data_IF_626286592315
#
_entry.id   IF_626286592315
#
_cell.length_a   1.000
_cell.length_b   1.000
_cell.length_c   1.000
_cell.angle_alpha   90.00
_cell.angle_beta   90.00
_cell.angle_gamma   90.00
#
_symmetry.space_group_name_H-M   'P 1'
#
loop_
_entity.id
_entity.type
_entity.pdbx_description
1 polymer ?
#
# COMPACT_ATOMS: atom_id res chain seq x y z
N UNK A 1 35.68 -1.92 5.61
CA UNK A 1 34.88 -2.84 5.64
C UNK A 1 33.94 -3.09 4.24
N UNK A 2 34.17 -3.85 3.62
CA UNK A 2 33.48 -4.09 2.21
C UNK A 2 32.48 -5.27 2.69
N UNK A 3 31.35 -5.09 3.04
CA UNK A 3 30.38 -6.05 2.98
C UNK A 3 30.02 -6.42 2.22
N UNK A 4 30.20 -7.70 1.49
CA UNK A 4 29.45 -8.32 0.32
C UNK A 4 27.71 -8.21 0.49
N UNK A 5 27.39 -7.25 0.08
CA UNK A 5 25.55 -7.40 -0.03
C UNK A 5 25.41 -7.65 -1.24
N UNK A 6 24.31 -8.38 -1.34
CA UNK A 6 23.63 -8.81 -2.92
C UNK A 6 22.08 -8.06 -2.59
N UNK A 7 22.21 -7.11 -3.33
CA UNK A 7 20.79 -6.33 -3.57
C UNK A 7 19.78 -7.43 -4.31
N UNK A 8 18.52 -7.79 -3.43
CA UNK A 8 17.59 -8.68 -4.00
C UNK A 8 16.86 -7.77 -4.60
N UNK A 9 16.04 -6.85 -3.84
CA UNK A 9 14.67 -6.31 -4.61
C UNK A 9 14.62 -5.56 -6.07
N UNK A 10 15.74 -5.27 -6.72
CA UNK A 10 15.83 -4.64 -7.74
C UNK A 10 15.21 -5.72 -8.79
N UNK A 11 15.57 -6.73 -8.82
CA UNK A 11 15.52 -7.81 -9.71
C UNK A 11 14.65 -8.94 -9.39
N UNK A 12 13.33 -8.44 -8.28
CA UNK A 12 12.45 -9.57 -7.77
C UNK A 12 11.15 -9.03 -8.31
N UNK A 13 10.40 -9.31 -8.26
CA UNK A 13 8.75 -9.05 -7.95
C UNK A 13 8.48 -9.24 -6.07
N UNK A 14 7.50 -8.48 -6.41
CA UNK A 14 7.09 -8.33 -4.95
C UNK A 14 6.35 -9.48 -4.35
N UNK A 15 6.12 -10.76 -4.60
CA UNK A 15 5.80 -11.85 -4.48
C UNK A 15 7.28 -13.00 -4.10
N UNK A 16 8.14 -12.57 -5.08
CA UNK A 16 9.41 -13.42 -4.94
C UNK A 16 10.08 -13.30 -4.10
N UNK A 17 10.18 -11.63 -3.57
CA UNK A 17 11.05 -11.09 -2.48
C UNK A 17 10.36 -11.59 -1.44
N UNK A 18 8.84 -11.95 -0.78
CA UNK A 18 8.37 -11.93 -0.01
C UNK A 18 8.76 -13.76 0.50
N UNK A 19 8.67 -14.73 -0.94
CA UNK A 19 9.37 -15.83 -0.28
C UNK A 19 10.80 -15.94 -0.14
N UNK A 20 11.71 -15.36 -1.21
CA UNK A 20 12.72 -15.75 -0.54
C UNK A 20 13.30 -14.54 0.98
N UNK A 21 12.64 -13.74 1.10
CA UNK A 21 12.89 -13.15 2.32
C UNK A 21 12.50 -14.16 3.70
N UNK A 22 11.48 -15.03 3.19
CA UNK A 22 10.91 -16.09 4.76
C UNK A 22 11.91 -17.06 4.14
N UNK A 23 12.38 -17.36 3.17
CA UNK A 23 13.13 -18.82 3.02
C UNK A 23 14.76 -18.29 3.90
N UNK A 24 15.09 -17.50 3.53
CA UNK A 24 16.25 -17.16 4.12
C UNK A 24 16.40 -16.99 6.17
N UNK A 25 15.18 -16.33 6.54
CA UNK A 25 14.70 -16.21 7.42
C UNK A 25 14.97 -17.85 8.53
N UNK A 26 14.04 -18.91 7.24
CA UNK A 26 13.72 -19.51 7.87
C UNK A 26 14.93 -20.60 8.32
N UNK A 27 16.18 -20.66 7.54
CA UNK A 27 18.06 -21.06 7.46
C UNK A 27 18.55 -20.12 8.10
N UNK A 28 18.25 -18.97 9.11
CA UNK A 28 18.77 -18.50 10.06
C UNK A 28 19.97 -17.47 9.22
N UNK A 29 19.74 -17.10 8.20
CA UNK A 29 19.98 -15.84 7.56
C UNK A 29 19.64 -14.71 7.96
N UNK A 30 20.81 -13.62 8.62
CA UNK A 30 20.07 -11.88 8.91
C UNK A 30 20.29 -11.66 7.59
N UNK A 31 18.92 -11.25 7.38
CA UNK A 31 18.70 -10.12 6.15
C UNK A 31 18.66 -8.96 6.94
N UNK A 32 19.85 -7.57 6.31
CA UNK A 32 19.99 -6.54 6.88
C UNK A 32 18.64 -5.70 6.32
N UNK A 33 18.17 -4.81 6.85
CA UNK A 33 16.99 -3.57 6.37
C UNK A 33 18.05 -2.92 5.76
N UNK A 34 17.40 -2.45 4.35
CA UNK A 34 18.01 -1.57 3.79
C UNK A 34 18.27 -0.21 4.19
N UNK A 35 18.79 0.47 4.99
CA UNK A 35 19.21 1.55 5.19
C UNK A 35 18.13 3.20 4.31
N UNK A 36 17.75 2.59 3.23
CA UNK A 36 16.81 3.62 2.73
C UNK A 36 15.98 2.39 2.14
N UNK A 37 14.78 3.22 3.63
CA UNK A 37 13.44 2.48 3.07
C UNK A 37 13.06 3.47 1.53
N UNK A 38 12.77 2.54 1.11
CA UNK A 38 12.36 3.16 -0.65
C UNK A 38 10.60 3.62 -0.33
N UNK A 39 10.07 3.26 0.72
CA UNK A 39 8.69 3.74 1.16
C UNK A 39 8.88 4.68 2.21
N UNK A 40 9.48 5.50 2.97
CA UNK A 40 9.87 6.12 3.81
C UNK A 40 9.28 7.83 3.18
N UNK A 41 8.88 8.14 1.88
CA UNK A 41 8.16 8.75 1.44
C UNK A 41 6.86 8.50 0.87
N UNK A 42 6.17 7.21 0.93
CA UNK A 42 5.49 7.15 0.24
C UNK A 42 3.97 7.26 0.83
N UNK A 43 4.10 7.21 1.90
CA UNK A 43 2.74 7.60 2.72
C UNK A 43 3.12 9.44 3.63
N UNK A 44 2.23 9.94 2.94
CA UNK A 44 2.48 11.32 3.73
C UNK A 44 1.61 11.41 5.06
N UNK A 45 1.76 12.11 5.46
CA UNK A 45 0.96 12.60 7.11
C UNK A 45 -0.35 12.08 7.20
N UNK A 46 -1.22 12.87 5.79
CA UNK A 46 -2.35 13.34 5.79
C UNK A 46 -3.13 11.57 5.22
N UNK A 47 -2.30 10.94 4.54
CA UNK A 47 -2.62 9.50 4.03
C UNK A 47 -2.47 8.38 5.16
N UNK A 48 -1.84 8.86 6.48
CA UNK A 48 -1.52 8.22 7.69
C UNK A 48 -3.00 8.39 8.31
N UNK A 49 -3.07 9.45 8.51
CA UNK A 49 -4.28 10.12 8.88
C UNK A 49 -5.50 9.83 8.37
N UNK A 50 -5.45 9.55 7.27
CA UNK A 50 -6.92 9.37 6.16
C UNK A 50 -7.08 7.68 6.76
N UNK A 51 -6.01 7.09 6.32
CA UNK A 51 -6.31 5.62 6.95
C UNK A 51 -6.88 5.01 7.82
N UNK A 52 -5.53 6.40 9.32
CA UNK A 52 -6.59 5.79 10.66
C UNK A 52 -8.22 5.95 10.79
N UNK A 53 -8.53 7.59 9.79
CA UNK A 53 -9.72 7.82 10.46
C UNK A 53 -10.37 6.75 9.27
N UNK A 54 -10.42 6.01 8.63
CA UNK A 54 -11.02 5.24 7.77
C UNK A 54 -11.06 3.59 8.81
N UNK A 55 -9.70 3.51 9.36
CA UNK A 55 -10.17 2.20 10.39
C UNK A 55 -10.52 2.35 11.39
N UNK A 56 -10.96 3.15 12.21
CA UNK A 56 -11.73 4.21 13.54
C UNK A 56 -13.47 3.69 12.43
N UNK A 57 -14.14 4.84 11.15
CA UNK A 57 -15.13 4.68 10.93
C UNK A 57 -15.65 3.18 10.78
N UNK A 58 -14.84 2.11 9.78
CA UNK A 58 -15.42 0.98 9.85
C UNK A 58 -15.39 0.57 11.06
N UNK A 59 -14.47 0.61 12.11
CA UNK A 59 -14.54 0.10 13.61
C UNK A 59 -16.15 0.25 14.54
N UNK A 60 -16.34 1.89 13.47
CA UNK A 60 -17.97 2.03 14.14
C UNK A 60 -19.39 1.74 13.48
N UNK A 61 -18.42 1.35 12.09
CA UNK A 61 -19.88 0.29 11.49
C UNK A 61 -20.38 1.07 10.42
N UNK A 62 -19.72 2.76 10.21
CA UNK A 62 -19.76 3.52 9.49
C UNK A 62 -19.09 3.24 8.21
N UNK A 63 -18.32 2.03 7.59
CA UNK A 63 -18.16 1.85 6.92
C UNK A 63 -19.10 2.00 5.60
N UNK A 64 -18.92 2.12 4.33
CA UNK A 64 -19.50 1.81 3.28
C UNK A 64 -19.61 0.33 2.54
N UNK A 65 -20.69 -0.25 2.21
CA UNK A 65 -20.46 -1.62 1.59
C UNK A 65 -20.01 -1.16 -0.15
N UNK A 66 -19.70 -2.36 -0.68
CA UNK A 66 -18.93 -2.04 -1.88
C UNK A 66 -20.00 -1.75 -2.71
N UNK A 67 -21.29 -2.63 -2.83
CA UNK A 67 -22.09 -1.96 -4.17
C UNK A 67 -22.49 -0.33 -3.63
N UNK A 68 -22.37 -0.01 -2.79
CA UNK A 68 -22.96 1.07 -2.40
C UNK A 68 -21.85 2.71 -2.90
N UNK A 69 -20.87 2.44 -2.33
CA UNK A 69 -19.44 2.79 -3.04
C UNK A 69 -19.30 2.99 -4.62
N UNK A 70 -19.32 1.72 -5.60
CA UNK A 70 -19.90 1.35 -6.71
C UNK A 70 -20.57 2.56 -7.35
N UNK A 71 -22.37 2.19 -6.26
CA UNK A 71 -23.09 3.19 -6.86
C UNK A 71 -22.61 4.64 -6.99
N UNK A 72 -22.05 5.37 -5.81
CA UNK A 72 -22.04 6.64 -6.01
C UNK A 72 -20.77 6.95 -6.89
N UNK A 73 -20.04 5.92 -7.46
CA UNK A 73 -18.48 6.40 -8.05
C UNK A 73 -19.46 6.68 -9.33
N UNK A 74 -20.17 5.61 -10.41
CA UNK A 74 -21.26 5.94 -10.89
C UNK A 74 -21.56 7.47 -11.09
N UNK A 75 -22.75 7.34 -10.04
CA UNK A 75 -23.71 8.58 -10.17
C UNK A 75 -22.48 9.85 -10.05
N UNK A 76 -21.51 9.91 -8.82
CA UNK A 76 -20.51 11.27 -9.44
C UNK A 76 -19.62 11.23 -10.22
N UNK A 77 -19.59 10.11 -11.65
CA UNK A 77 -19.31 9.82 -12.76
C UNK A 77 -20.44 10.88 -13.75
N UNK A 78 -21.31 10.29 -13.54
CA UNK A 78 -22.83 11.09 -14.26
C UNK A 78 -22.72 12.60 -14.33
N UNK A 79 -22.55 13.00 -13.00
CA UNK A 79 -22.81 14.32 -12.22
C UNK A 79 -21.58 15.19 -13.31
N UNK A 80 -20.64 14.49 -13.57
CA UNK A 80 -19.15 15.50 -13.82
C UNK A 80 -19.36 15.22 -15.43
N UNK A 81 -19.85 14.45 -15.90
CA UNK A 81 -20.45 14.15 -17.33
C UNK A 81 -21.20 15.21 -18.05
N UNK A 82 -22.46 15.44 -17.03
CA UNK A 82 -23.53 16.63 -17.20
C UNK A 82 -22.58 17.83 -17.18
N UNK A 83 -22.14 18.06 -16.35
CA UNK A 83 -21.21 19.38 -15.83
C UNK A 83 -20.58 19.83 -17.40
N UNK A 84 -19.82 19.31 -18.24
CA UNK A 84 -19.24 19.71 -19.28
C UNK A 84 -20.06 19.68 -20.87
N UNK A 85 -21.61 19.38 -20.40
CA UNK A 85 -22.30 19.50 -21.31
C UNK A 85 -22.91 20.74 -21.79
N UNK A 86 -22.28 21.58 -20.99
CA UNK A 86 -23.05 23.13 -20.88
C UNK A 86 -22.19 23.93 -21.41
#
# INVERSE_FOLDING_TARGET
MNTNIIPLKEKLSFTQYQAIIKFLNDIGVEVADSEIDQYDNILTQEDIEAIMLSRKQIQMGLGIKNEEALNRNLLKSNESISKLAH
#
